data_IF_044179812119
#
_entry.id   IF_044179812119
#
_cell.length_a   1.000
_cell.length_b   1.000
_cell.length_c   1.000
_cell.angle_alpha   90.00
_cell.angle_beta   90.00
_cell.angle_gamma   90.00
#
_symmetry.space_group_name_H-M   'P 1'
#
loop_
_entity.id
_entity.type
_entity.pdbx_description
1 polymer ?
#
# COMPACT_ATOMS: atom_id res chain seq x y z
N UNK A 1 -5.63 22.80 -8.39
CA UNK A 1 -5.64 22.25 -9.39
C UNK A 1 -5.06 20.68 -9.26
N UNK A 2 -5.59 19.81 -10.16
CA UNK A 2 -5.18 18.13 -9.76
C UNK A 2 -3.78 17.83 -10.72
N UNK A 3 -2.74 17.18 -10.02
CA UNK A 3 -1.85 17.13 -10.85
C UNK A 3 -1.78 16.66 -12.30
N UNK A 4 -1.33 17.14 -13.52
CA UNK A 4 -1.27 16.23 -15.00
C UNK A 4 -1.19 15.34 -14.35
N UNK A 5 0.33 15.08 -14.08
CA UNK A 5 1.01 13.36 -13.78
C UNK A 5 2.01 13.39 -12.57
N UNK A 6 2.53 12.34 -12.81
CA UNK A 6 3.38 12.03 -11.88
C UNK A 6 4.67 12.89 -11.79
N UNK A 7 5.23 13.79 -13.25
CA UNK A 7 6.15 14.56 -13.07
C UNK A 7 6.30 15.83 -12.40
N UNK A 8 4.45 16.35 -12.22
CA UNK A 8 3.67 17.65 -11.54
C UNK A 8 4.09 17.05 -9.98
N UNK A 9 3.38 15.84 -9.76
CA UNK A 9 3.04 15.67 -8.53
C UNK A 9 4.90 15.43 -7.48
N UNK A 10 5.95 14.98 -8.59
CA UNK A 10 7.49 14.70 -8.20
C UNK A 10 7.86 16.25 -7.88
N UNK A 11 7.33 17.21 -8.91
CA UNK A 11 7.82 18.60 -8.34
C UNK A 11 7.39 19.42 -7.19
N UNK A 12 5.87 18.66 -6.86
CA UNK A 12 5.23 19.08 -5.47
C UNK A 12 6.03 18.74 -4.64
N UNK A 13 6.76 17.24 -4.42
CA UNK A 13 7.23 16.53 -3.69
C UNK A 13 8.68 16.81 -3.00
N UNK A 14 9.15 17.57 -4.32
CA UNK A 14 10.79 18.75 -4.46
C UNK A 14 10.39 19.64 -3.73
N UNK A 15 9.73 20.72 -4.31
CA UNK A 15 9.27 21.99 -3.05
C UNK A 15 9.25 21.46 -1.86
N UNK A 16 7.68 20.64 -1.45
CA UNK A 16 8.05 20.02 0.31
C UNK A 16 9.42 19.55 0.80
N UNK A 17 10.15 19.39 -0.01
CA UNK A 17 11.52 18.74 0.44
C UNK A 17 11.71 16.86 0.88
N UNK A 18 10.58 16.78 -0.01
CA UNK A 18 10.37 15.33 0.32
C UNK A 18 10.79 14.10 -0.60
N UNK A 19 11.81 14.73 -1.77
CA UNK A 19 12.42 14.01 -2.96
C UNK A 19 14.00 13.52 -1.98
N UNK A 20 14.61 13.27 -2.17
CA UNK A 20 15.78 12.70 -1.78
C UNK A 20 16.45 11.88 -3.59
N UNK A 21 17.30 12.78 -4.16
CA UNK A 21 18.04 12.18 -5.71
C UNK A 21 19.44 12.08 -5.02
N UNK A 22 18.97 10.44 -5.37
CA UNK A 22 20.74 9.80 -5.30
C UNK A 22 21.52 9.67 -6.60
N UNK A 23 22.21 10.82 -6.95
CA UNK A 23 23.32 10.50 -8.06
C UNK A 23 24.11 9.80 -7.89
N UNK A 24 24.71 9.00 -7.39
CA UNK A 24 25.60 7.82 -7.35
C UNK A 24 24.81 6.85 -8.05
N UNK A 25 25.84 6.13 -9.24
CA UNK A 25 25.22 5.04 -9.72
C UNK A 25 25.04 3.84 -8.94
N UNK A 26 24.01 3.72 -9.32
CA UNK A 26 23.46 2.19 -8.54
C UNK A 26 22.92 0.78 -9.22
N UNK A 27 23.66 -0.25 -8.67
CA UNK A 27 22.50 -1.92 -9.54
C UNK A 27 21.55 -2.05 -8.91
N UNK A 28 20.60 -2.45 -10.09
CA UNK A 28 19.24 -2.67 -9.90
C UNK A 28 19.34 -4.06 -9.36
N UNK A 29 19.85 -4.61 -9.15
CA UNK A 29 20.08 -5.82 -9.23
C UNK A 29 19.92 -6.56 -7.30
N UNK A 30 20.25 -5.64 -6.59
CA UNK A 30 20.79 -5.50 -5.33
C UNK A 30 20.69 -4.27 -4.88
N UNK A 31 21.00 -2.95 -5.42
CA UNK A 31 21.55 -2.11 -4.47
C UNK A 31 20.32 -1.04 -4.34
N UNK A 32 19.48 -1.03 -5.39
CA UNK A 32 17.84 -0.35 -4.78
C UNK A 32 17.43 -0.71 -3.58
N UNK A 33 17.35 -2.17 -3.87
CA UNK A 33 16.24 -2.62 -2.73
C UNK A 33 17.52 -2.51 -1.18
N UNK A 34 18.74 -2.63 -1.41
CA UNK A 34 19.07 -2.24 0.04
C UNK A 34 19.03 -1.19 0.74
N UNK A 35 19.26 0.33 -0.19
CA UNK A 35 18.88 1.21 -0.26
C UNK A 35 17.75 1.88 0.54
N UNK A 36 17.08 1.52 0.24
CA UNK A 36 15.48 1.09 0.69
C UNK A 36 15.07 1.21 1.58
N UNK A 37 15.94 -0.50 1.95
CA UNK A 37 15.70 -0.92 3.45
C UNK A 37 16.61 -0.39 4.78
N UNK A 38 17.95 0.14 4.21
CA UNK A 38 18.54 1.41 4.79
C UNK A 38 17.79 2.25 5.71
N UNK A 39 17.31 2.66 4.21
CA UNK A 39 16.17 4.12 4.25
C UNK A 39 14.97 4.16 5.28
N UNK A 40 14.31 2.89 5.12
CA UNK A 40 13.22 2.80 6.08
C UNK A 40 13.73 2.27 7.88
N UNK A 41 14.98 1.53 7.90
CA UNK A 41 15.18 1.26 9.23
C UNK A 41 16.12 2.63 10.39
N UNK A 42 16.82 3.71 9.26
CA UNK A 42 17.63 4.47 9.83
C UNK A 42 17.07 5.85 9.88
N UNK A 43 15.65 6.00 8.75
CA UNK A 43 15.57 7.09 9.04
C UNK A 43 13.55 7.14 9.66
N UNK A 44 13.48 8.07 10.44
CA UNK A 44 12.00 7.90 11.46
C UNK A 44 10.71 8.59 10.75
N UNK A 45 9.64 7.61 10.48
CA UNK A 45 8.72 7.32 9.59
C UNK A 45 8.36 8.77 9.06
N UNK A 46 8.02 9.89 9.95
CA UNK A 46 7.59 11.09 9.66
C UNK A 46 8.72 12.18 8.63
N UNK A 47 10.19 11.36 8.13
CA UNK A 47 10.98 12.52 7.67
C UNK A 47 11.71 11.50 6.41
N UNK A 48 10.90 10.34 6.28
CA UNK A 48 11.52 9.03 5.49
C UNK A 48 11.42 9.94 4.04
N UNK A 49 11.94 10.18 2.54
CA UNK A 49 12.10 10.43 1.53
C UNK A 49 11.67 9.68 0.83
N UNK A 50 11.24 10.43 -0.32
CA UNK A 50 10.76 9.47 -1.64
C UNK A 50 12.12 9.70 -2.20
N UNK A 51 12.54 8.64 -2.92
CA UNK A 51 13.79 7.87 -3.28
C UNK A 51 13.96 8.25 -5.47
N UNK A 52 15.00 9.07 -5.44
CA UNK A 52 14.80 9.07 -6.99
C UNK A 52 16.17 9.17 -7.49
N UNK A 53 16.54 7.70 -7.59
CA UNK A 53 17.82 7.04 -8.73
C UNK A 53 17.89 7.54 -9.66
N UNK A 54 18.46 8.45 -9.78
CA UNK A 54 19.14 9.30 -11.40
C UNK A 54 19.77 8.31 -12.24
N UNK A 55 20.91 7.25 -11.70
CA UNK A 55 21.58 6.98 -12.34
C UNK A 55 21.39 5.05 -12.05
N UNK A 56 20.92 4.25 -13.30
CA UNK A 56 20.87 2.88 -12.74
C UNK A 56 21.72 2.78 -13.50
N UNK A 57 22.78 1.26 -13.36
CA UNK A 57 23.72 0.76 -14.14
C UNK A 57 23.25 0.11 -15.34
N UNK A 58 24.08 0.64 -16.61
CA UNK A 58 23.48 -0.43 -17.61
C UNK A 58 21.83 0.92 -18.24
N UNK A 59 21.02 1.61 -18.06
CA UNK A 59 20.38 2.10 -17.91
C UNK A 59 19.78 3.48 -18.20
N UNK A 60 19.02 4.14 -19.01
CA UNK A 60 18.96 5.15 -19.02
C UNK A 60 17.95 6.07 -18.38
N UNK A 61 16.84 5.19 -17.67
CA UNK A 61 16.00 5.39 -17.08
C UNK A 61 16.07 5.55 -15.54
N UNK A 62 15.64 6.53 -14.72
CA UNK A 62 15.55 6.98 -13.64
C UNK A 62 14.54 5.83 -12.72
N UNK A 63 14.80 5.75 -11.40
CA UNK A 63 14.03 4.60 -10.82
C UNK A 63 13.19 5.49 -9.39
N UNK A 64 12.16 5.63 -9.56
CA UNK A 64 11.19 6.50 -8.16
C UNK A 64 10.66 5.78 -7.17
N UNK A 65 10.93 5.45 -5.83
CA UNK A 65 10.76 4.34 -4.64
C UNK A 65 10.09 5.31 -3.91
N UNK A 66 9.05 4.91 -3.45
CA UNK A 66 8.55 5.97 -2.04
C UNK A 66 7.78 6.67 -2.40
N UNK A 67 7.23 7.43 -3.43
CA UNK A 67 6.37 8.26 -4.03
C UNK A 67 4.94 8.20 -3.40
N UNK A 68 4.62 6.55 -3.16
CA UNK A 68 3.22 6.81 -2.45
C UNK A 68 3.30 7.06 -0.68
N UNK A 69 4.36 5.93 -0.37
CA UNK A 69 4.64 5.56 0.66
C UNK A 69 5.78 5.62 1.77
N UNK A 70 6.84 6.87 1.08
CA UNK A 70 7.48 7.20 2.14
C UNK A 70 7.45 7.66 3.23
N UNK A 71 5.99 8.67 3.39
CA UNK A 71 5.53 8.70 4.65
C UNK A 71 4.17 9.43 4.74
N UNK A 72 3.28 9.62 5.33
CA UNK A 72 1.93 10.01 5.65
C UNK A 72 2.04 10.83 4.82
N UNK A 73 2.98 12.11 5.23
CA UNK A 73 2.72 12.96 4.40
C UNK A 73 2.88 13.42 2.88
N UNK A 74 3.81 12.37 2.20
CA UNK A 74 3.72 12.18 0.51
C UNK A 74 2.35 11.77 0.55
N UNK A 75 1.99 11.27 1.30
CA UNK A 75 0.52 10.08 0.81
C UNK A 75 -0.79 11.49 0.99
N UNK A 76 -0.38 12.50 2.03
CA UNK A 76 -1.37 14.03 1.47
C UNK A 76 -0.77 14.73 0.96
N UNK A 77 0.11 14.89 0.46
CA UNK A 77 0.77 15.78 -0.85
C UNK A 77 0.03 15.30 -1.97
N UNK A 78 0.42 13.85 -2.61
CA UNK A 78 -0.32 13.46 -3.84
C UNK A 78 -1.99 13.59 -3.43
N UNK A 79 -3.15 14.27 -2.95
CA UNK A 79 -4.19 14.36 -2.34
C UNK A 79 -4.36 15.83 -2.73
N UNK A 80 -3.08 16.35 -2.73
CA UNK A 80 -3.11 17.86 -2.18
C UNK A 80 -3.73 18.55 -0.81
N UNK A 81 -3.68 18.12 0.19
CA UNK A 81 -4.23 18.16 1.29
C UNK A 81 -3.59 17.89 2.66
N UNK A 82 -4.19 17.82 4.19
CA UNK A 82 -3.74 17.62 4.96
C UNK A 82 -3.13 16.44 5.44
N UNK A 83 -2.60 15.61 6.75
CA UNK A 83 -2.95 13.80 6.96
C UNK A 83 -4.49 13.88 7.62
N UNK A 84 -4.43 14.70 8.32
CA UNK A 84 -5.88 15.25 8.91
C UNK A 84 -6.71 14.84 8.14
N UNK A 85 -7.34 15.29 6.87
CA UNK A 85 -8.27 15.39 6.16
C UNK A 85 -8.43 13.72 4.69
N UNK A 86 -6.90 13.49 5.07
CA UNK A 86 -7.00 11.87 3.83
C UNK A 86 -8.06 11.44 3.82
N UNK A 87 -9.18 11.05 4.85
CA UNK A 87 -10.13 10.02 5.24
C UNK A 87 -11.22 11.25 4.62
N UNK A 88 -11.39 12.42 4.70
CA UNK A 88 -12.61 13.26 4.13
C UNK A 88 -12.39 13.39 2.59
N UNK A 89 -11.11 13.43 1.98
CA UNK A 89 -10.95 13.10 0.61
C UNK A 89 -11.27 11.51 0.03
N UNK A 90 -10.94 10.42 0.57
CA UNK A 90 -11.67 9.68 0.42
C UNK A 90 -13.29 9.04 0.41
N UNK A 91 -13.44 9.43 1.39
CA UNK A 91 -15.24 9.36 1.27
C UNK A 91 -16.22 10.60 0.52
N UNK A 92 -15.38 11.58 0.53
CA UNK A 92 -15.92 12.59 -0.56
C UNK A 92 -15.66 12.44 -2.48
N UNK A 93 -14.63 11.30 -2.39
CA UNK A 93 -14.37 10.93 -3.70
C UNK A 93 -15.12 9.49 -4.23
N UNK A 94 -15.73 8.87 -3.19
CA UNK A 94 -16.25 7.53 -2.52
C UNK A 94 -17.99 8.01 -2.83
N UNK A 95 -18.36 9.27 -2.56
CA UNK A 95 -19.93 10.01 -2.78
C UNK A 95 -20.13 10.69 -3.44
N UNK A 96 -19.16 11.19 -4.35
CA UNK A 96 -19.00 11.74 -5.74
C UNK A 96 -18.13 11.70 -6.69
N UNK A 97 -18.19 10.28 -7.29
CA UNK A 97 -16.90 9.95 -7.81
C UNK A 97 -17.32 10.47 -9.33
N UNK A 98 -15.74 10.93 -10.16
CA UNK A 98 -15.97 11.81 -11.79
C UNK A 98 -15.40 10.77 -12.55
N UNK A 99 -16.28 10.29 -13.08
CA UNK A 99 -16.11 9.76 -14.93
C UNK A 99 -14.85 10.02 -15.44
N UNK A 100 -14.02 9.47 -16.04
CA UNK A 100 -12.83 9.70 -17.16
C UNK A 100 -13.08 10.28 -18.34
N UNK A 101 -12.33 11.11 -18.99
CA UNK A 101 -12.55 11.76 -20.38
C UNK A 101 -11.57 11.05 -21.16
N UNK A 102 -12.10 11.20 -22.68
CA UNK A 102 -11.61 10.27 -23.70
C UNK A 102 -10.80 11.07 -24.10
N UNK A 103 -9.25 10.86 -24.77
CA UNK A 103 -8.35 12.05 -25.52
C UNK A 103 -7.96 11.47 -26.46
N UNK A 104 -7.24 11.87 -27.56
CA UNK A 104 -6.83 11.60 -28.92
C UNK A 104 -5.46 10.91 -28.53
N UNK A 105 -4.55 11.34 -28.05
CA UNK A 105 -2.82 11.27 -27.89
C UNK A 105 -2.92 11.59 -26.32
N UNK A 106 -1.37 11.24 -25.92
CA UNK A 106 -0.89 11.69 -24.52
C UNK A 106 0.15 11.41 -24.30
N UNK A 107 1.31 12.17 -23.45
CA UNK A 107 2.67 11.95 -23.69
C UNK A 107 3.27 10.38 -23.35
N UNK A 108 2.03 9.53 -22.86
CA UNK A 108 2.77 7.93 -22.69
C UNK A 108 2.70 7.63 -24.13
N UNK A 109 2.31 8.30 -25.30
CA UNK A 109 2.55 7.89 -26.69
C UNK A 109 4.01 8.59 -27.68
N UNK A 110 4.72 9.61 -26.39
CA UNK A 110 5.91 9.56 -27.55
C UNK A 110 6.44 9.01 -28.07
N UNK A 111 6.83 7.80 -27.61
CA UNK A 111 7.39 6.54 -28.24
C UNK A 111 6.14 5.19 -28.05
N UNK A 112 6.72 3.98 -29.58
CA UNK A 112 6.01 3.27 -29.04
C UNK A 112 6.66 2.12 -29.63
N UNK A 113 6.53 1.30 -29.26
CA UNK A 113 7.52 -0.46 -29.24
C UNK A 113 6.65 -1.28 -29.33
N UNK A 114 6.40 -2.21 -30.72
CA UNK A 114 5.90 -2.62 -31.13
C UNK A 114 6.33 -4.06 -31.75
N UNK A 115 5.88 -5.04 -31.10
CA UNK A 115 6.15 -6.76 -32.00
C UNK A 115 7.66 -6.61 -30.49
N UNK A 116 8.85 -6.91 -31.52
CA UNK A 116 10.20 -7.35 -30.89
C UNK A 116 10.76 -6.22 -29.93
N UNK A 117 10.31 -5.28 -30.75
CA UNK A 117 10.82 -3.71 -30.16
C UNK A 117 10.18 -3.41 -28.80
N UNK A 118 9.28 -4.20 -27.98
CA UNK A 118 8.71 -4.26 -27.11
C UNK A 118 9.51 -5.24 -26.48
N UNK A 119 10.66 -4.43 -25.72
CA UNK A 119 11.31 -5.30 -24.89
C UNK A 119 11.55 -4.98 -23.40
N UNK A 120 11.26 -5.49 -21.88
CA UNK A 120 11.15 -5.65 -21.25
C UNK A 120 12.61 -5.50 -20.39
N UNK A 121 13.88 -6.15 -20.97
CA UNK A 121 14.95 -6.28 -20.52
C UNK A 121 15.60 -4.64 -20.64
N UNK A 122 15.38 -3.60 -21.28
CA UNK A 122 15.35 -2.33 -21.17
C UNK A 122 15.03 -1.61 -20.36
N UNK A 123 14.40 -2.09 -19.04
CA UNK A 123 13.73 -1.14 -18.26
C UNK A 123 14.87 -1.85 -16.72
N UNK A 124 14.72 -0.68 -16.14
CA UNK A 124 15.44 -0.88 -14.60
C UNK A 124 15.22 -2.00 -13.73
N UNK A 125 14.24 -2.53 -13.58
CA UNK A 125 13.29 -3.39 -13.04
C UNK A 125 14.30 -3.93 -11.91
N UNK A 126 13.73 -3.41 -10.87
CA UNK A 126 14.73 -4.21 -9.23
C UNK A 126 14.34 -5.76 -9.06
N UNK A 127 15.39 -6.04 -8.58
CA UNK A 127 15.19 -7.60 -7.90
C UNK A 127 15.17 -6.71 -6.42
N UNK A 128 13.92 -7.23 -5.66
CA UNK A 128 13.56 -7.39 -4.36
C UNK A 128 14.72 -7.59 -3.14
N UNK A 129 14.02 -9.26 -3.29
CA UNK A 129 14.86 -10.07 -2.22
C UNK A 129 15.94 -10.62 -2.88
N UNK A 130 16.81 -10.20 -2.87
CA UNK A 130 18.11 -11.19 -3.82
C UNK A 130 18.12 -11.92 -3.27
N UNK A 131 19.06 -13.42 -4.20
CA UNK A 131 19.01 -14.63 -3.49
C UNK A 131 17.37 -15.82 -3.95
N UNK A 132 16.52 -14.98 -3.32
CA UNK A 132 14.92 -15.62 -3.23
C UNK A 132 14.29 -15.12 -4.43
N UNK A 133 14.12 -14.41 -4.77
CA UNK A 133 13.16 -13.64 -5.82
C UNK A 133 13.87 -14.40 -7.28
N UNK A 134 13.31 -15.42 -7.93
CA UNK A 134 13.42 -15.81 -9.39
C UNK A 134 13.96 -15.03 -10.03
N UNK A 135 13.73 -13.99 -10.56
CA UNK A 135 13.90 -12.58 -11.05
C UNK A 135 13.64 -11.22 -10.71
N UNK A 136 13.72 -10.10 -11.59
CA UNK A 136 13.04 -9.07 -11.29
C UNK A 136 11.83 -8.68 -11.36
N UNK A 137 11.08 -7.65 -10.56
CA UNK A 137 9.50 -7.82 -10.47
C UNK A 137 9.40 -6.20 -10.72
N UNK A 138 8.14 -5.98 -11.19
CA UNK A 138 7.17 -4.59 -11.15
C UNK A 138 6.19 -4.68 -9.90
N UNK A 139 6.63 -3.20 -9.05
CA UNK A 139 5.81 -3.67 -7.50
C UNK A 139 5.40 -2.43 -7.82
N UNK A 140 5.42 -1.81 -8.76
CA UNK A 140 4.20 -0.30 -8.82
C UNK A 140 3.18 -0.62 -9.77
N UNK A 141 2.81 -1.82 -10.32
CA UNK A 141 1.76 -1.99 -11.81
C UNK A 141 0.41 -1.56 -11.39
N UNK A 142 -0.05 -0.31 -12.27
CA UNK A 142 -1.76 -0.35 -12.19
C UNK A 142 -2.10 -0.80 -13.27
N UNK A 143 -2.40 -2.33 -12.85
CA UNK A 143 -2.82 -3.63 -13.91
C UNK A 143 -4.17 -2.94 -13.87
N UNK A 144 -4.52 -2.73 -15.32
CA UNK A 144 -5.73 -2.65 -16.22
C UNK A 144 -6.57 -3.98 -16.98
N UNK A 145 -7.65 -3.90 -16.63
CA UNK A 145 -8.64 -4.81 -17.14
C UNK A 145 -10.02 -4.23 -17.57
N UNK A 146 -10.52 -5.13 -17.99
CA UNK A 146 -12.22 -4.83 -18.31
C UNK A 146 -13.01 -5.95 -18.25
N UNK A 147 -14.17 -5.79 -18.00
CA UNK A 147 -15.10 -7.36 -17.75
C UNK A 147 -15.39 -7.24 -19.28
N UNK A 148 -15.39 -8.69 -19.85
CA UNK A 148 -15.94 -8.63 -20.97
C UNK A 148 -17.56 -8.51 -21.38
N UNK A 149 -18.52 -8.33 -20.24
CA UNK A 149 -19.57 -8.29 -20.13
C UNK A 149 -19.84 -6.88 -19.92
N UNK A 150 -19.83 -6.41 -19.21
CA UNK A 150 -20.22 -5.08 -18.36
C UNK A 150 -19.35 -4.13 -18.62
N UNK A 151 -18.15 -4.26 -19.49
CA UNK A 151 -17.35 -2.74 -19.98
C UNK A 151 -16.84 -2.50 -18.93
N UNK A 152 -16.76 -2.69 -17.50
CA UNK A 152 -16.64 -1.93 -15.97
C UNK A 152 -14.62 -2.52 -16.47
N UNK A 153 -14.03 -1.27 -15.98
CA UNK A 153 -12.55 -1.08 -15.55
C UNK A 153 -12.42 -1.89 -14.25
N UNK A 154 -11.07 -2.84 -14.34
CA UNK A 154 -10.31 -2.56 -12.92
C UNK A 154 -9.15 -2.39 -12.98
N UNK A 155 -8.60 -1.48 -12.12
CA UNK A 155 -7.60 -1.08 -12.07
C UNK A 155 -6.73 -1.45 -10.56
N UNK A 156 -5.70 -2.39 -10.81
CA UNK A 156 -5.45 -2.93 -9.31
C UNK A 156 -3.20 -3.36 -9.43
N UNK A 157 -3.32 -3.12 -8.17
CA UNK A 157 -1.83 -3.54 -8.29
C UNK A 157 -1.44 -4.88 -7.85
N UNK A 158 -0.84 -6.14 -8.89
CA UNK A 158 -0.30 -6.92 -8.57
C UNK A 158 1.23 -7.52 -8.82
N UNK A 159 1.73 -8.32 -8.38
CA UNK A 159 3.25 -8.16 -8.65
C UNK A 159 3.19 -8.76 -10.01
N UNK A 160 4.57 -8.40 -10.64
CA UNK A 160 4.93 -8.70 -11.94
C UNK A 160 6.58 -9.57 -12.13
N UNK A 161 6.08 -10.31 -12.29
CA UNK A 161 7.74 -11.18 -12.60
C UNK A 161 7.96 -11.14 -13.69
N UNK A 162 9.11 -10.64 -14.09
CA UNK A 162 10.08 -10.55 -15.29
C UNK A 162 10.17 -11.99 -15.61
N UNK A 163 9.86 -12.86 -16.93
CA UNK A 163 9.81 -14.15 -17.38
C UNK A 163 11.03 -13.89 -18.61
N UNK A 164 11.25 -12.70 -19.21
CA UNK A 164 11.77 -12.37 -20.39
C UNK A 164 11.64 -11.16 -20.91
N UNK A 165 11.94 -11.12 -22.16
CA UNK A 165 11.66 -9.65 -23.07
C UNK A 165 9.94 -9.77 -23.16
N UNK A 166 9.19 -9.78 -23.03
CA UNK A 166 7.93 -10.02 -23.50
C UNK A 166 7.06 -10.93 -22.95
N UNK A 167 7.58 -11.47 -21.81
CA UNK A 167 6.36 -12.42 -20.33
C UNK A 167 6.26 -11.65 -19.29
N UNK A 168 5.50 -11.53 -18.85
CA UNK A 168 5.19 -11.45 -17.21
C UNK A 168 4.62 -12.49 -16.70
N UNK A 169 4.97 -12.79 -15.27
CA UNK A 169 4.06 -13.52 -14.36
C UNK A 169 3.36 -12.70 -13.64
N UNK A 170 1.60 -12.77 -13.94
CA UNK A 170 1.15 -12.23 -12.72
C UNK A 170 0.52 -12.73 -11.78
N UNK A 171 1.26 -12.47 -10.30
CA UNK A 171 0.01 -12.86 -9.33
C UNK A 171 -0.92 -12.41 -9.21
N UNK A 172 -1.99 -13.01 -9.75
CA UNK A 172 -3.58 -12.54 -8.97
C UNK A 172 -4.38 -13.81 -8.76
N UNK A 173 -4.75 -13.41 -7.26
CA UNK A 173 -5.62 -14.08 -5.78
C UNK A 173 -7.14 -14.33 -6.88
N UNK A 174 -7.68 -15.13 -6.44
CA UNK A 174 -9.08 -15.69 -7.04
C UNK A 174 -9.98 -14.59 -6.59
N UNK A 175 -9.56 -13.79 -5.55
CA UNK A 175 -10.93 -12.95 -5.09
C UNK A 175 -10.77 -11.73 -5.98
N UNK A 176 -9.48 -11.41 -6.38
CA UNK A 176 -9.38 -10.12 -6.93
C UNK A 176 -9.78 -9.73 -8.40
N UNK A 177 -10.46 -8.56 -8.78
CA UNK A 177 -11.19 -8.13 -9.99
C UNK A 177 -10.63 -8.85 -11.06
N UNK A 178 -9.60 -8.55 -11.36
CA UNK A 178 -8.81 -9.12 -12.78
C UNK A 178 -8.66 -10.78 -12.57
N UNK A 179 -8.79 -11.88 -11.68
CA UNK A 179 -9.26 -13.37 -11.92
C UNK A 179 -10.81 -13.37 -11.97
N UNK A 180 -11.62 -12.46 -11.66
CA UNK A 180 -13.27 -12.90 -12.42
C UNK A 180 -13.22 -12.15 -13.66
N UNK A 181 -12.36 -11.29 -14.29
CA UNK A 181 -12.43 -10.73 -15.84
C UNK A 181 -12.13 -11.78 -16.61
N UNK A 182 -10.91 -11.82 -16.14
CA UNK A 182 -9.82 -13.45 -16.77
C UNK A 182 -10.89 -14.55 -16.82
N UNK A 183 -11.20 -14.79 -15.67
CA UNK A 183 -12.24 -16.14 -16.23
C UNK A 183 -13.65 -16.00 -16.93
N UNK A 184 -14.25 -14.85 -16.95
CA UNK A 184 -14.85 -14.69 -17.82
C UNK A 184 -14.53 -14.68 -19.40
N UNK A 185 -13.20 -13.65 -19.74
CA UNK A 185 -12.72 -14.54 -21.04
C UNK A 185 -12.52 -16.00 -21.14
N UNK A 186 -11.68 -16.51 -20.20
CA UNK A 186 -11.27 -17.73 -20.72
C UNK A 186 -12.43 -19.16 -20.57
N UNK A 187 -13.51 -18.87 -19.66
CA UNK A 187 -14.81 -19.71 -19.91
C UNK A 187 -14.80 -19.18 -21.74
N UNK A 188 -14.86 -18.26 -22.28
CA UNK A 188 -15.36 -18.19 -23.96
C UNK A 188 -14.40 -18.57 -24.19
N UNK A 189 -12.96 -19.06 -23.91
CA UNK A 189 -11.49 -19.50 -24.70
C UNK A 189 -10.95 -18.02 -25.57
N UNK A 190 -11.28 -17.08 -25.15
CA UNK A 190 -10.76 -15.51 -25.16
C UNK A 190 -9.74 -15.20 -24.66
N UNK A 191 -8.41 -14.92 -24.78
CA UNK A 191 -7.36 -14.22 -24.15
C UNK A 191 -8.02 -12.91 -23.15
N UNK A 192 -7.24 -12.65 -22.23
CA UNK A 192 -7.60 -11.34 -21.25
C UNK A 192 -6.83 -9.80 -21.71
N UNK A 193 -7.46 -9.31 -22.32
CA UNK A 193 -6.51 -7.95 -22.44
C UNK A 193 -6.30 -7.36 -21.23
N UNK A 194 -4.83 -6.81 -21.02
CA UNK A 194 -4.47 -6.38 -20.19
C UNK A 194 -3.60 -5.01 -20.52
N UNK A 195 -3.73 -4.17 -19.82
CA UNK A 195 -2.42 -2.89 -19.71
C UNK A 195 -1.90 -2.97 -18.59
N UNK A 196 -0.29 -2.52 -18.03
CA UNK A 196 0.32 -2.41 -17.21
C UNK A 196 0.88 -1.10 -17.07
N UNK A 197 0.21 -0.05 -16.13
CA UNK A 197 0.46 1.68 -16.16
C UNK A 197 1.63 1.63 -15.28
N UNK A 198 2.70 2.17 -15.44
CA UNK A 198 3.81 2.76 -14.46
C UNK A 198 4.16 4.05 -14.85
N UNK A 199 3.90 5.00 -13.53
CA UNK A 199 4.21 6.31 -13.36
C UNK A 199 2.57 6.93 -13.90
N UNK A 200 1.44 6.48 -13.34
CA UNK A 200 0.55 7.55 -13.39
C UNK A 200 0.28 8.62 -12.55
N UNK A 201 -0.94 9.40 -12.55
CA UNK A 201 -0.66 10.31 -11.89
C UNK A 201 -1.01 9.72 -10.08
N UNK A 202 -1.11 10.10 -9.43
CA UNK A 202 -0.85 9.22 -7.77
C UNK A 202 -2.23 8.80 -7.67
N UNK A 203 -2.88 9.74 -7.48
CA UNK A 203 -4.41 9.02 -7.09
C UNK A 203 -4.98 7.65 -8.09
N UNK A 204 -4.33 7.60 -9.25
CA UNK A 204 -4.39 6.33 -9.60
C UNK A 204 -3.68 5.33 -9.08
N UNK A 205 -2.54 5.38 -8.79
CA UNK A 205 -2.16 4.63 -7.70
C UNK A 205 -2.28 4.16 -6.10
N UNK A 206 -3.80 4.90 -5.74
CA UNK A 206 -4.08 5.26 -4.54
C UNK A 206 -5.22 4.27 -4.85
N UNK A 207 -6.31 4.33 -5.73
CA UNK A 207 -7.25 3.86 -5.95
C UNK A 207 -6.51 2.79 -6.06
N UNK A 208 -5.87 1.79 -6.83
CA UNK A 208 -5.20 0.68 -7.46
C UNK A 208 -4.54 -0.46 -6.44
N UNK A 209 -4.39 0.02 -5.06
CA UNK A 209 -3.74 -0.66 -3.99
C UNK A 209 -4.82 -0.96 -2.79
N UNK A 210 -6.17 0.09 -3.55
CA UNK A 210 -7.54 -0.04 -2.60
C UNK A 210 -8.66 -0.99 -2.88
N UNK A 211 -8.86 -1.65 -1.90
CA UNK A 211 -9.78 -3.09 -2.13
C UNK A 211 -11.50 -2.38 -2.53
N UNK A 212 -11.71 -2.29 -3.81
CA UNK A 212 -13.52 -1.78 -3.99
C UNK A 212 -14.49 -2.96 -4.11
N UNK A 213 -15.73 -2.73 -4.07
CA UNK A 213 -16.60 -4.12 -4.57
C UNK A 213 -16.30 -3.69 -6.15
N UNK A 214 -16.94 -4.81 -6.53
CA UNK A 214 -16.76 -5.25 -8.40
C UNK A 214 -17.71 -3.87 -8.83
N UNK A 215 -18.70 -3.22 -8.77
CA UNK A 215 -19.33 -2.32 -8.65
C UNK A 215 -19.08 -0.87 -9.03
N UNK A 216 -17.89 -0.67 -8.37
CA UNK A 216 -16.97 0.23 -8.09
C UNK A 216 -15.24 0.32 -9.63
N UNK A 217 -15.61 1.24 -10.36
CA UNK A 217 -14.93 1.80 -11.49
C UNK A 217 -13.53 2.59 -10.45
N UNK A 218 -12.40 2.23 -10.50
CA UNK A 218 -11.45 3.20 -9.74
C UNK A 218 -11.20 3.90 -10.41
N UNK A 219 -10.86 4.45 -12.08
CA UNK A 219 -10.95 5.73 -12.40
C UNK A 219 -11.52 6.88 -11.89
N UNK A 220 -13.01 6.38 -11.53
CA UNK A 220 -13.95 7.37 -11.13
C UNK A 220 -13.99 7.71 -9.98
N UNK A 221 -13.04 6.69 -9.04
CA UNK A 221 -12.68 7.06 -7.35
C UNK A 221 -11.62 8.59 -7.51
N UNK A 222 -10.72 7.77 -8.80
CA UNK A 222 -9.72 9.13 -8.55
C UNK A 222 -10.04 10.09 -9.36
N UNK A 223 -10.32 10.83 -10.49
CA UNK A 223 -11.47 11.10 -10.74
C UNK A 223 -11.95 12.40 -9.93
N UNK A 224 -13.02 11.40 -8.36
CA UNK A 224 -12.80 12.23 -7.15
C UNK A 224 -12.28 12.28 -6.59
N UNK A 225 -10.83 12.02 -6.59
CA UNK A 225 -9.81 12.22 -5.65
C UNK A 225 -9.43 13.49 -5.99
N UNK A 226 -8.73 13.40 -7.00
CA UNK A 226 -8.24 14.54 -7.94
C UNK A 226 -9.03 15.76 -8.08
N UNK A 227 -10.07 15.38 -8.05
CA UNK A 227 -11.01 17.20 -8.45
C UNK A 227 -11.80 16.85 -9.93
N UNK A 228 -11.21 16.31 -10.89
CA UNK A 228 -11.38 16.63 -12.19
C UNK A 228 -11.58 15.20 -13.03
N UNK A 229 -12.25 14.81 -14.09
CA UNK A 229 -11.63 13.55 -15.04
C UNK A 229 -10.18 12.96 -15.09
N UNK A 230 -10.09 11.90 -14.85
CA UNK A 230 -8.72 11.43 -15.85
C UNK A 230 -8.51 11.26 -17.57
N UNK A 231 -7.78 11.91 -17.97
CA UNK A 231 -8.12 11.39 -19.07
C UNK A 231 -7.50 10.62 -19.78
N UNK A 232 -8.18 9.58 -20.37
CA UNK A 232 -7.78 8.27 -20.78
C UNK A 232 -7.58 8.22 -22.39
N UNK A 233 -6.43 7.57 -22.89
CA UNK A 233 -6.15 7.64 -24.04
C UNK A 233 -6.17 6.04 -24.30
N UNK A 234 -7.00 5.69 -25.74
CA UNK A 234 -6.67 4.24 -26.23
C UNK A 234 -5.06 3.77 -26.50
N UNK A 235 -4.95 2.46 -25.97
CA UNK A 235 -3.60 1.46 -25.77
C UNK A 235 -3.95 1.25 -27.58
N UNK A 236 -2.65 1.01 -27.93
CA UNK A 236 -2.30 0.19 -28.93
C UNK A 236 -2.53 -1.03 -29.86
N UNK A 237 -2.36 -2.06 -28.99
CA UNK A 237 -2.65 -3.15 -29.25
C UNK A 237 -3.35 -3.90 -28.75
N UNK A 238 -4.49 -3.36 -27.65
CA UNK A 238 -5.18 -3.73 -27.10
C UNK A 238 -6.61 -3.21 -26.86
N UNK A 239 -7.56 -3.29 -27.09
CA UNK A 239 -8.89 -2.65 -26.41
C UNK A 239 -9.32 -2.47 -25.08
N UNK A 240 -8.17 -1.49 -24.58
CA UNK A 240 -8.63 -0.75 -23.31
C UNK A 240 -7.98 0.74 -23.62
N UNK A 241 -8.18 1.14 -22.54
CA UNK A 241 -7.98 2.82 -21.73
C UNK A 241 -7.34 2.99 -20.85
N UNK A 242 -5.79 4.03 -21.11
CA UNK A 242 -5.08 4.21 -19.91
C UNK A 242 -4.82 5.41 -19.35
N UNK A 243 -4.59 6.00 -18.81
CA UNK A 243 -3.75 7.27 -17.96
C UNK A 243 -3.13 7.63 -19.00
N UNK A 244 -3.36 9.16 -19.71
CA UNK A 244 -2.72 9.99 -20.67
C UNK A 244 -0.98 10.12 -20.70
N UNK A 245 -1.35 10.40 -19.23
CA UNK A 245 0.45 11.19 -19.04
C UNK A 245 1.24 10.30 -18.10
N UNK A 246 0.64 9.00 -18.12
CA UNK A 246 1.65 7.58 -17.51
C UNK A 246 3.08 7.84 -18.57
N UNK A 247 4.08 7.43 -17.48
CA UNK A 247 5.53 7.64 -17.83
C UNK A 247 5.62 6.03 -18.84
N UNK A 248 5.36 5.03 -18.39
CA UNK A 248 5.54 3.85 -19.04
C UNK A 248 4.01 3.14 -19.38
N UNK A 249 3.76 2.41 -20.29
CA UNK A 249 2.68 2.04 -20.26
C UNK A 249 2.99 0.38 -21.49
N UNK A 250 2.75 -0.98 -20.55
CA UNK A 250 2.83 -2.22 -21.36
C UNK A 250 1.63 -2.72 -21.32
N UNK A 251 1.45 -3.09 -22.89
CA UNK A 251 0.09 -3.56 -23.54
C UNK A 251 0.62 -4.92 -23.20
N UNK A 252 -0.86 -6.17 -23.29
CA UNK A 252 -0.52 -7.52 -23.43
C UNK A 252 -1.42 -8.06 -23.36
N UNK A 253 -1.81 -9.45 -23.61
CA UNK A 253 -3.03 -10.30 -23.39
C UNK A 253 -2.21 -11.77 -22.57
N UNK A 254 -3.20 -12.06 -21.34
CA UNK A 254 -3.15 -13.49 -21.11
C UNK A 254 -3.84 -14.31 -21.97
N UNK A 255 -2.90 -15.41 -21.91
CA UNK A 255 -3.81 -16.70 -22.60
C UNK A 255 -4.63 -17.84 -21.81
N UNK A 256 -5.89 -17.78 -22.85
CA UNK A 256 -6.77 -18.79 -21.60
C UNK A 256 -6.00 -20.03 -21.18
N UNK A 257 -6.43 -20.26 -20.10
CA UNK A 257 -5.98 -22.10 -19.95
C UNK A 257 -4.24 -21.97 -19.54
N UNK A 258 -3.28 -21.49 -20.13
CA UNK A 258 -1.99 -21.09 -19.60
C UNK A 258 -1.65 -20.37 -18.66
N UNK A 259 -0.33 -21.37 -17.64
CA UNK A 259 0.02 -21.01 -16.74
C UNK A 259 1.61 -21.41 -16.76
N UNK A 260 2.01 -20.57 -16.34
CA UNK A 260 3.95 -20.78 -15.27
C UNK A 260 3.89 -20.51 -14.46
N UNK A 261 5.42 -20.96 -13.71
CA UNK A 261 5.76 -21.09 -12.20
C UNK A 261 6.15 -19.25 -11.93
N UNK A 262 5.72 -18.93 -11.08
CA UNK A 262 5.70 -17.41 -10.50
C UNK A 262 6.15 -17.63 -9.13
N UNK A 263 6.85 -16.70 -8.65
CA UNK A 263 7.66 -16.60 -7.57
C UNK A 263 8.66 -17.28 -6.69
N UNK A 264 9.07 -17.62 -6.02
CA UNK A 264 8.76 -17.13 -4.05
C UNK A 264 8.69 -15.10 -4.98
N UNK A 265 7.73 -14.27 -3.60
CA UNK A 265 8.73 -13.29 -3.86
C UNK A 265 8.38 -12.44 -2.15
N UNK A 266 9.38 -11.62 -1.84
CA UNK A 266 9.21 -10.83 -0.43
C UNK A 266 7.84 -10.21 -0.18
N UNK A 267 6.90 -10.74 0.77
CA UNK A 267 5.52 -10.28 1.42
C UNK A 267 6.15 -9.01 2.66
N UNK A 268 4.92 -8.15 2.31
CA UNK A 268 4.75 -7.28 3.13
C UNK A 268 4.75 -7.81 5.08
N UNK A 269 4.65 -8.83 5.08
CA UNK A 269 4.95 -9.82 6.25
C UNK A 269 6.22 -9.73 6.83
N UNK A 270 7.35 -9.90 5.55
CA UNK A 270 8.86 -9.93 5.88
C UNK A 270 9.08 -11.57 5.43
N UNK A 271 8.37 -12.02 5.23
CA UNK A 271 8.54 -13.75 4.46
C UNK A 271 8.31 -13.75 3.32
N UNK A 272 8.87 -14.72 2.45
CA UNK A 272 8.87 -14.76 1.39
C UNK A 272 7.58 -15.00 1.17
N UNK A 273 6.65 -14.81 0.68
CA UNK A 273 5.37 -15.69 -0.08
C UNK A 273 5.41 -17.11 -0.67
N UNK A 274 4.23 -17.08 -1.12
CA UNK A 274 3.81 -18.34 -2.30
C UNK A 274 4.49 -18.24 -3.55
N UNK A 275 5.06 -19.55 -3.99
CA UNK A 275 5.23 -19.81 -5.47
C UNK A 275 4.17 -20.59 -5.78
N UNK A 276 3.65 -20.34 -7.35
CA UNK A 276 2.86 -21.49 -8.17
C UNK A 276 2.54 -20.86 -9.61
N UNK A 277 1.76 -21.97 -9.95
CA UNK A 277 1.50 -21.71 -11.84
C UNK A 277 0.61 -20.38 -11.10
N UNK A 278 1.31 -19.55 -12.40
CA UNK A 278 0.06 -18.34 -12.40
C UNK A 278 0.13 -17.63 -14.08
N UNK A 279 -1.06 -17.21 -14.13
CA UNK A 279 -1.34 -16.62 -15.44
C UNK A 279 0.13 -15.68 -16.10
N UNK A 280 0.14 -15.88 -17.09
CA UNK A 280 1.24 -15.33 -18.02
C UNK A 280 0.23 -14.00 -18.56
N UNK A 281 1.40 -12.82 -18.87
CA UNK A 281 1.00 -11.48 -20.30
C UNK A 281 2.19 -11.88 -21.14
N UNK A 282 1.51 -11.98 -22.14
CA UNK A 282 2.42 -11.93 -23.50
C UNK A 282 1.88 -10.76 -23.78
N UNK A 283 3.71 -9.88 -23.95
CA UNK A 283 3.70 -8.49 -24.13
C UNK A 283 3.42 -8.08 -26.02
N UNK A 284 2.22 -7.06 -26.08
CA UNK A 284 2.94 -7.20 -27.59
C UNK A 284 3.18 -5.14 -28.02
N UNK A 285 2.66 -4.51 -26.88
CA UNK A 285 3.33 -3.13 -27.01
C UNK A 285 3.79 -2.57 -26.10
N UNK A 286 4.75 -1.67 -26.00
CA UNK A 286 5.13 -0.82 -24.65
C UNK A 286 5.26 0.32 -25.26
N UNK A 287 4.28 1.53 -24.52
CA UNK A 287 4.41 2.75 -24.91
C UNK A 287 4.76 3.77 -23.80
N UNK A 288 6.05 4.61 -24.12
CA UNK A 288 6.52 5.51 -22.76
C UNK A 288 6.81 7.19 -23.36
N UNK A 289 6.71 7.95 -22.53
CA UNK A 289 7.40 9.23 -22.54
C UNK A 289 8.80 9.21 -22.92
N UNK A 290 9.02 10.72 -23.35
CA UNK A 290 10.06 10.89 -23.67
C UNK A 290 10.92 10.76 -22.38
N UNK A 291 12.31 10.27 -21.77
CA UNK A 291 12.88 10.12 -20.63
C UNK A 291 11.86 9.79 -19.37
N UNK A 292 11.57 8.76 -19.74
CA UNK A 292 10.69 8.01 -18.69
C UNK A 292 11.63 7.32 -17.12
N UNK A 293 10.12 7.79 -16.14
CA UNK A 293 10.71 7.46 -15.07
C UNK A 293 10.04 5.79 -14.80
N UNK A 294 10.92 5.19 -14.07
CA UNK A 294 10.64 3.93 -13.95
C UNK A 294 9.82 4.03 -12.35
N UNK A 295 9.06 3.88 -12.25
CA UNK A 295 8.17 3.65 -10.99
C UNK A 295 7.98 2.14 -10.27
N UNK A 296 8.51 2.41 -8.92
CA UNK A 296 8.65 1.07 -8.36
C UNK A 296 8.00 1.30 -6.69
N UNK A 297 7.05 0.18 -5.89
CA UNK A 297 6.94 -0.10 -4.52
C UNK A 297 8.07 -0.76 -3.92
N UNK A 298 8.96 -0.20 -2.43
CA UNK A 298 9.28 -0.87 -2.08
C UNK A 298 8.41 -1.77 -0.81
N UNK A 299 8.03 -3.42 -1.21
CA UNK A 299 7.82 -3.88 -0.41
C UNK A 299 8.76 -4.97 0.06
N UNK A 300 8.79 -5.26 1.40
CA UNK A 300 9.64 -6.55 1.90
C UNK A 300 9.28 -6.34 3.59
N UNK A 301 9.65 -6.99 4.73
CA UNK A 301 10.13 -6.64 5.78
C UNK A 301 9.68 -5.65 6.16
N UNK A 302 8.71 -5.40 7.31
CA UNK A 302 8.24 -4.77 7.75
C UNK A 302 9.18 -3.21 8.46
N UNK A 303 9.59 -2.55 8.61
CA UNK A 303 8.54 -1.05 7.61
C UNK A 303 9.30 -1.00 6.24
N UNK A 304 8.32 -0.84 5.38
CA UNK A 304 8.82 -0.85 4.19
C UNK A 304 7.47 -0.03 3.45
N UNK A 305 7.51 0.66 2.33
CA UNK A 305 6.69 1.85 1.60
C UNK A 305 4.88 1.19 1.78
N UNK A 306 4.66 -0.45 1.60
CA UNK A 306 3.78 -1.10 1.74
C UNK A 306 3.16 -0.71 3.07
N UNK A 307 3.54 -0.69 4.14
CA UNK A 307 3.21 -0.81 5.72
C UNK A 307 2.54 0.92 5.85
N UNK A 308 3.76 1.67 5.40
CA UNK A 308 2.88 2.79 5.25
C UNK A 308 2.02 3.25 4.37
N UNK A 309 1.50 3.11 3.10
CA UNK A 309 0.74 2.67 2.50
C UNK A 309 -1.01 1.98 3.10
N UNK A 310 -0.86 1.13 3.25
CA UNK A 310 -1.48 0.65 4.28
C UNK A 310 -2.17 1.65 5.70
N UNK A 311 -1.15 1.85 6.89
CA UNK A 311 -1.33 2.23 7.61
C UNK A 311 -2.33 3.73 7.04
N UNK A 312 -1.83 4.87 6.32
CA UNK A 312 -2.08 5.47 6.34
C UNK A 312 -3.77 5.38 5.67
N UNK A 313 -3.82 5.03 4.54
CA UNK A 313 -5.13 4.56 4.06
C UNK A 313 -6.35 3.97 4.86
N UNK A 314 -5.92 3.43 5.75
CA UNK A 314 -6.94 2.66 6.77
C UNK A 314 -6.82 3.24 8.49
N UNK A 315 -5.60 3.65 9.00
CA UNK A 315 -6.32 4.37 10.24
C UNK A 315 -7.23 5.50 10.55
N UNK A 316 -7.28 6.33 9.64
CA UNK A 316 -8.59 7.31 9.67
C UNK A 316 -9.68 6.44 9.77
N UNK A 317 -10.09 5.85 8.34
CA UNK A 317 -11.01 5.28 8.29
C UNK A 317 -11.93 4.37 9.55
N UNK A 318 -10.68 3.91 9.89
CA UNK A 318 -11.02 2.84 11.22
C UNK A 318 -11.61 3.51 12.52
N UNK A 319 -10.70 5.08 12.80
CA UNK A 319 -10.80 5.58 13.62
C UNK A 319 -12.10 6.59 13.50
N UNK A 320 -12.64 7.14 12.54
CA UNK A 320 -13.67 8.06 12.51
C UNK A 320 -15.24 6.51 12.25
N UNK A 321 -14.90 5.53 12.05
CA UNK A 321 -15.40 4.24 12.04
C UNK A 321 -16.07 4.50 13.48
N UNK A 322 -15.25 4.29 14.09
CA UNK A 322 -15.32 3.71 15.76
C UNK A 322 -15.41 5.72 16.32
N UNK A 323 -15.45 6.62 15.91
CA UNK A 323 -15.54 7.81 16.99
C UNK A 323 -17.15 8.04 15.95
N UNK A 324 -16.72 8.69 14.95
CA UNK A 324 -18.16 9.06 14.48
C UNK A 324 -19.50 8.11 13.87
N UNK A 325 -18.69 7.26 13.34
CA UNK A 325 -20.17 6.23 12.73
C UNK A 325 -20.37 5.50 13.73
N UNK A 326 -19.45 4.95 15.11
CA UNK A 326 -20.45 4.52 16.11
C UNK A 326 -21.00 5.22 17.22
N UNK A 327 -20.00 6.61 17.90
CA UNK A 327 -20.24 7.30 18.53
C UNK A 327 -19.36 6.66 19.86
N UNK A 328 -18.12 5.61 19.76
CA UNK A 328 -17.39 5.48 20.77
C UNK A 328 -16.15 6.59 20.79
N UNK A 329 -16.11 6.51 22.31
CA UNK A 329 -14.82 7.26 22.75
C UNK A 329 -13.32 6.96 22.41
N UNK A 330 -13.30 6.76 21.37
CA UNK A 330 -12.01 6.82 21.16
C UNK A 330 -11.16 7.66 20.61
N UNK A 331 -10.15 8.16 21.54
CA UNK A 331 -8.72 9.23 21.15
C UNK A 331 -8.58 8.51 19.76
N UNK A 332 -7.67 8.03 19.62
CA UNK A 332 -6.90 7.61 18.89
C UNK A 332 -7.08 5.65 18.34
N UNK A 333 -6.30 5.57 16.85
CA UNK A 333 -6.27 4.17 16.22
C UNK A 333 -4.94 4.49 16.00
N UNK A 334 -4.08 3.43 16.23
CA UNK A 334 -2.57 3.36 14.92
C UNK A 334 -2.48 1.93 14.71
N UNK A 335 -1.85 1.61 13.52
CA UNK A 335 -1.58 -0.12 12.85
C UNK A 335 -0.14 0.68 12.59
N UNK A 336 0.60 -0.15 14.10
CA UNK A 336 2.27 -0.11 13.51
C UNK A 336 2.63 -0.54 12.16
N UNK A 337 3.63 0.22 11.52
CA UNK A 337 4.54 -0.92 10.72
C UNK A 337 5.06 -1.49 10.59
N UNK A 338 5.74 -1.35 11.83
CA UNK A 338 6.60 -2.66 12.36
C UNK A 338 5.92 -3.65 12.46
N UNK A 339 4.53 -4.06 12.48
CA UNK A 339 3.90 -5.12 12.27
C UNK A 339 3.11 -5.24 11.15
N UNK A 340 3.66 -4.74 10.10
CA UNK A 340 3.18 -4.65 8.67
C UNK A 340 1.70 -3.87 8.32
N UNK A 341 1.52 -3.09 9.17
CA UNK A 341 0.19 -2.33 9.72
C UNK A 341 -0.97 -3.20 9.47
N UNK A 342 -0.47 -4.15 9.80
CA UNK A 342 -1.95 -5.24 10.01
C UNK A 342 -2.04 -6.34 11.15
N UNK A 343 -0.47 -6.78 11.81
CA UNK A 343 -0.91 -7.71 12.72
C UNK A 343 -1.33 -7.03 14.06
N UNK A 344 -1.16 -5.94 14.11
CA UNK A 344 -1.33 -5.39 16.19
C UNK A 344 -2.08 -4.00 15.52
N UNK A 345 -3.24 -3.82 16.63
CA UNK A 345 -3.77 -2.93 16.32
C UNK A 345 -3.59 -1.97 17.88
N UNK A 346 -3.60 -1.15 17.84
CA UNK A 346 -3.31 -0.08 19.14
C UNK A 346 -4.93 1.23 19.24
N UNK A 347 -5.60 0.79 20.21
CA UNK A 347 -6.82 2.09 20.55
C UNK A 347 -6.31 2.31 21.76
N UNK A 348 -6.81 4.07 21.64
CA UNK A 348 -6.56 4.92 22.72
C UNK A 348 -8.05 5.28 23.18
N UNK A 349 -8.69 5.20 24.40
CA UNK A 349 -9.76 5.34 24.10
C UNK A 349 -10.01 6.20 25.67
N UNK A 350 -11.03 7.35 25.75
CA UNK A 350 -11.84 7.76 27.21
C UNK A 350 -12.68 6.42 27.98
N UNK A 351 -11.97 5.53 28.39
CA UNK A 351 -12.82 4.97 29.52
C UNK A 351 -13.69 5.63 30.24
N UNK A 352 -15.17 5.22 30.14
CA UNK A 352 -16.18 5.34 30.70
C UNK A 352 -16.83 4.28 31.78
N UNK A 353 -16.72 3.32 30.82
CA UNK A 353 -17.71 1.93 31.11
C UNK A 353 -17.02 0.97 31.44
N UNK A 354 -16.56 -0.24 31.92
CA UNK A 354 -15.98 -1.60 32.01
C UNK A 354 -16.41 -2.49 30.39
N UNK A 355 -17.37 -2.11 29.81
CA UNK A 355 -18.14 -2.49 28.51
C UNK A 355 -17.26 -1.91 27.08
N UNK A 356 -16.21 0.03 27.42
CA UNK A 356 -16.62 -0.01 26.30
C UNK A 356 -14.83 -0.65 25.73
N UNK A 357 -14.10 -1.15 26.30
CA UNK A 357 -13.22 -2.14 25.54
C UNK A 357 -13.30 -3.01 24.72
N UNK A 358 -14.87 -3.89 24.91
CA UNK A 358 -15.18 -4.86 24.08
C UNK A 358 -16.27 -3.92 22.78
N UNK A 359 -17.10 -3.15 23.29
CA UNK A 359 -17.47 -1.91 22.51
C UNK A 359 -16.46 -1.88 21.27
N UNK A 360 -15.35 -1.24 21.82
CA UNK A 360 -14.61 -0.85 20.79
C UNK A 360 -13.63 -1.86 19.78
N UNK A 361 -13.56 -2.77 20.37
CA UNK A 361 -13.10 -4.34 19.94
C UNK A 361 -14.06 -4.67 18.88
N UNK A 362 -14.97 -5.01 19.42
CA UNK A 362 -16.17 -5.50 19.01
C UNK A 362 -16.48 -4.64 17.09
N UNK A 363 -16.41 -3.03 17.47
CA UNK A 363 -16.11 -2.04 16.10
C UNK A 363 -15.54 -1.90 15.55
N UNK A 364 -14.30 -2.81 16.06
CA UNK A 364 -12.79 -2.15 15.03
C UNK A 364 -12.94 -3.95 14.13
N UNK A 365 -13.49 -5.07 14.75
CA UNK A 365 -13.39 -6.35 14.30
C UNK A 365 -14.43 -6.11 12.87
N UNK A 366 -15.75 -5.18 13.42
CA UNK A 366 -16.17 -5.85 12.52
C UNK A 366 -16.49 -4.92 11.16
N UNK A 367 -15.65 -3.65 11.63
CA UNK A 367 -14.68 -2.92 9.55
C UNK A 367 -13.38 -4.01 9.33
N UNK A 368 -13.13 -4.38 10.06
CA UNK A 368 -11.55 -4.88 9.69
C UNK A 368 -11.30 -6.08 10.63
N UNK A 369 -12.03 -7.34 9.90
CA UNK A 369 -12.11 -8.43 10.76
C UNK A 369 -10.40 -9.53 10.53
N UNK A 370 -10.04 -8.94 9.25
CA UNK A 370 -8.24 -9.12 8.76
C UNK A 370 -7.42 -8.99 9.28
N UNK A 371 -7.45 -7.62 9.86
CA UNK A 371 -6.39 -7.01 10.91
C UNK A 371 -6.42 -7.21 12.48
N UNK A 372 -5.39 -6.82 13.45
CA UNK A 372 -5.43 -6.80 14.45
C UNK A 372 -5.16 -8.24 15.25
N UNK A 373 -4.33 -9.16 15.20
CA UNK A 373 -3.91 -10.67 15.41
C UNK A 373 -3.49 -9.97 17.12
N UNK A 374 -2.87 -9.06 17.30
CA UNK A 374 -2.90 -8.65 18.78
C UNK A 374 -3.69 -7.16 18.29
N UNK A 375 -4.42 -6.93 19.45
CA UNK A 375 -5.30 -5.34 19.83
C UNK A 375 -5.19 -5.04 21.72
N UNK A 376 -4.33 -4.12 21.40
CA UNK A 376 -4.36 -3.72 22.99
C UNK A 376 -4.94 -1.97 22.93
N UNK A 377 -5.64 -2.06 23.84
CA UNK A 377 -6.79 -1.05 23.92
C UNK A 377 -5.74 -0.41 25.56
N UNK A 378 -5.54 0.57 25.79
CA UNK A 378 -4.79 1.90 26.64
C UNK A 378 -6.34 3.14 27.31
N UNK A 379 -5.64 3.64 27.58
CA UNK A 379 -6.25 4.77 28.07
C UNK A 379 -6.14 5.97 27.24
N UNK A 380 -6.82 7.46 27.26
CA UNK A 380 -6.41 8.26 26.70
C UNK A 380 -5.19 9.11 26.83
N UNK A 381 -5.05 8.76 27.80
CA UNK A 381 -3.19 9.38 28.53
C UNK A 381 -1.91 8.83 27.99
N UNK A 382 -2.31 7.49 27.19
CA UNK A 382 -1.30 7.05 26.25
C UNK A 382 -0.92 7.28 24.96
N UNK A 383 0.49 7.43 24.66
CA UNK A 383 0.68 7.72 23.26
C UNK A 383 1.16 6.14 22.56
N UNK A 384 -0.17 6.05 21.73
CA UNK A 384 0.07 4.77 21.07
C UNK A 384 1.11 4.85 19.87
N UNK A 385 2.03 5.76 19.72
CA UNK A 385 2.52 5.55 18.71
C UNK A 385 4.32 5.84 19.19
N UNK A 386 4.25 5.66 20.59
CA UNK A 386 5.35 5.48 21.58
C UNK A 386 4.98 4.02 21.94
N UNK A 387 6.18 3.24 21.48
CA UNK A 387 5.81 1.68 22.12
C UNK A 387 5.99 1.77 23.56
N UNK A 388 7.29 2.70 24.21
CA UNK A 388 7.54 2.16 25.26
C UNK A 388 5.94 2.29 26.54
N UNK A 389 5.26 3.50 26.16
CA UNK A 389 4.33 3.83 26.89
C UNK A 389 3.16 3.02 26.81
N UNK A 390 2.99 2.11 25.46
CA UNK A 390 2.21 1.25 25.73
C UNK A 390 2.56 -0.44 26.21
N UNK A 391 4.11 -0.36 26.41
CA UNK A 391 4.60 -1.48 27.04
C UNK A 391 4.65 -1.33 28.72
N UNK A 392 4.80 0.41 28.88
CA UNK A 392 4.53 0.73 30.20
C UNK A 392 2.84 0.29 30.72
N UNK A 393 1.98 0.84 30.10
CA UNK A 393 0.45 0.38 30.20
C UNK A 393 0.33 -1.35 30.33
N UNK A 394 0.99 -1.70 29.44
CA UNK A 394 0.71 -3.50 29.43
C UNK A 394 1.26 -3.75 30.89
N UNK A 395 2.37 -3.60 31.21
CA UNK A 395 3.03 -3.93 32.10
C UNK A 395 2.45 -3.35 33.59
N UNK A 396 1.60 -2.38 33.96
CA UNK A 396 0.98 -2.30 35.26
C UNK A 396 -0.36 -1.99 34.95
N UNK A 397 -1.22 -2.14 34.20
CA UNK A 397 -2.62 -2.03 33.72
C UNK A 397 -3.11 -3.07 33.82
N UNK A 398 -2.47 -4.12 33.19
CA UNK A 398 -3.14 -5.59 33.01
C UNK A 398 -2.71 -6.46 33.89
N UNK A 399 -4.00 -7.14 34.43
CA UNK A 399 -3.75 -8.32 34.88
C UNK A 399 -4.19 -9.67 34.21
N UNK A 400 -3.14 -10.16 33.90
CA UNK A 400 -3.11 -11.50 32.71
C UNK A 400 -3.98 -12.17 32.50
N UNK A 401 -4.42 -12.65 33.53
CA UNK A 401 -5.71 -13.83 33.42
C UNK A 401 -7.34 -12.63 33.20
N UNK A 402 -7.58 -11.98 33.99
CA UNK A 402 -8.69 -10.93 33.99
C UNK A 402 -8.63 -10.09 32.48
N UNK A 403 -7.44 -9.51 32.46
CA UNK A 403 -7.39 -8.62 30.82
C UNK A 403 -7.09 -9.11 29.82
N UNK A 404 -6.97 -10.53 29.25
CA UNK A 404 -6.52 -10.87 28.27
C UNK A 404 -7.01 -11.88 28.01
N UNK A 405 -7.58 -11.92 26.42
CA UNK A 405 -8.67 -12.49 25.94
C UNK A 405 -8.52 -13.22 24.71
N UNK A 406 -8.54 -14.29 24.13
CA UNK A 406 -8.55 -15.30 23.03
C UNK A 406 -9.94 -14.82 22.12
N UNK A 407 -10.09 -14.53 21.31
CA UNK A 407 -11.29 -14.93 20.48
C UNK A 407 -10.30 -15.84 18.99
N UNK A 408 -11.20 -17.13 19.52
CA UNK A 408 -10.84 -18.37 18.32
C UNK A 408 -11.74 -18.24 17.02
N UNK A 409 -11.58 -18.71 15.93
CA UNK A 409 -12.56 -18.80 14.88
C UNK A 409 -12.32 -17.98 13.69
N UNK A 410 -11.33 -16.70 13.97
CA UNK A 410 -12.25 -15.63 13.09
C UNK A 410 -11.16 -15.43 12.26
N UNK A 411 -11.46 -14.28 11.69
CA UNK A 411 -10.78 -14.07 9.37
C UNK A 411 -8.80 -14.11 10.39
N UNK A 412 -8.18 -14.78 9.59
CA UNK A 412 -6.82 -14.83 9.48
C UNK A 412 -6.22 -13.14 8.96
N UNK A 413 -5.44 -12.47 9.47
CA UNK A 413 -4.65 -11.62 9.51
C UNK A 413 -3.88 -12.54 7.89
N UNK A 414 -3.90 -11.75 6.72
CA UNK A 414 -3.43 -12.57 5.14
C UNK A 414 -2.31 -12.97 5.07
N UNK A 415 -1.15 -14.01 5.01
CA UNK A 415 0.25 -13.86 4.63
C UNK A 415 0.88 -14.39 6.00
N UNK A 416 0.16 -14.42 6.96
CA UNK A 416 0.79 -14.58 8.28
C UNK A 416 1.31 -16.22 8.17
N UNK A 417 2.64 -16.45 8.61
CA UNK A 417 3.67 -17.70 8.10
C UNK A 417 3.37 -18.27 9.56
N UNK A 418 2.69 -18.22 10.57
CA UNK A 418 2.69 -18.81 11.68
C UNK A 418 1.22 -19.72 11.73
N UNK A 419 0.34 -19.66 10.57
CA UNK A 419 -0.89 -20.13 10.52
C UNK A 419 -0.48 -21.49 9.72
N UNK A 420 0.79 -21.95 8.94
CA UNK A 420 0.94 -23.21 8.41
C UNK A 420 2.41 -22.67 7.96
N UNK A 421 2.92 -24.59 7.40
CA UNK A 421 4.07 -24.46 7.49
C UNK A 421 4.13 -24.14 5.76
N UNK A 422 5.59 -23.69 5.36
CA UNK A 422 5.66 -23.16 4.03
C UNK A 422 4.89 -23.79 3.00
N UNK A 423 5.05 -25.17 3.01
CA UNK A 423 4.22 -26.24 2.09
C UNK A 423 3.20 -26.82 1.95
N UNK A 424 2.03 -25.85 3.13
CA UNK A 424 0.34 -25.55 2.69
C UNK A 424 0.19 -24.30 1.73
N UNK A 425 -0.28 -24.68 0.80
CA UNK A 425 -0.80 -23.76 -0.46
C UNK A 425 -1.42 -22.33 0.42
N UNK A 426 -1.08 -21.50 -0.06
CA UNK A 426 -1.19 -20.01 0.66
C UNK A 426 -3.18 -20.21 0.50
N UNK A 427 -3.85 -20.14 -0.66
CA UNK A 427 -5.29 -20.26 -0.94
C UNK A 427 -5.54 -21.38 0.05
N UNK A 428 -4.90 -22.27 0.73
CA UNK A 428 -5.52 -23.39 1.80
C UNK A 428 -6.78 -22.61 3.12
N UNK A 429 -7.78 -23.23 2.99
CA UNK A 429 -8.83 -22.96 3.53
C UNK A 429 -8.40 -22.93 5.37
N UNK A 430 -7.13 -23.76 5.68
CA UNK A 430 -6.52 -23.89 7.02
C UNK A 430 -5.84 -22.22 7.25
N UNK A 431 -5.61 -21.59 6.40
CA UNK A 431 -4.73 -20.48 6.46
C UNK A 431 -5.56 -19.20 6.77
N UNK A 432 -7.25 -19.40 6.89
CA UNK A 432 -8.24 -18.45 6.47
C UNK A 432 -8.56 -18.27 8.11
N UNK A 433 -8.73 -19.04 8.97
CA UNK A 433 -9.14 -18.95 10.30
C UNK A 433 -8.04 -19.13 11.46
N UNK A 434 -8.33 -18.30 12.01
CA UNK A 434 -7.31 -17.72 13.05
C UNK A 434 -7.49 -17.13 14.34
N UNK A 435 -7.07 -16.83 15.61
CA UNK A 435 -7.42 -16.59 16.82
C UNK A 435 -6.67 -14.79 16.79
N UNK A 436 -7.19 -13.95 17.58
CA UNK A 436 -7.03 -12.91 18.00
C UNK A 436 -6.50 -12.70 19.62
N UNK A 437 -5.85 -12.13 20.03
CA UNK A 437 -5.30 -11.61 21.44
C UNK A 437 -5.96 -10.14 21.43
N UNK A 438 -6.83 -10.10 22.26
CA UNK A 438 -7.19 -8.50 23.05
C UNK A 438 -6.89 -8.53 24.73
N UNK A 439 -5.78 -7.28 24.90
CA UNK A 439 -5.26 -7.19 25.83
C UNK A 439 -6.06 -5.42 26.21
N UNK A 440 -7.03 -5.81 27.32
CA UNK A 440 -7.41 -4.43 27.97
C UNK A 440 -5.96 -4.07 28.95
N UNK A 441 -5.47 -3.00 28.45
CA UNK A 441 -4.42 -2.06 29.32
C UNK A 441 -4.92 -1.05 29.44
N UNK A 442 -6.20 -0.29 29.89
CA UNK A 442 -6.84 0.17 30.77
C UNK A 442 -6.69 0.23 32.07
N UNK A 443 -6.85 1.41 32.85
CA UNK A 443 -6.84 1.27 33.85
C UNK A 443 -8.32 0.89 34.41
N UNK A 444 -8.53 -0.32 35.65
CA UNK A 444 -10.00 -0.63 36.19
C UNK A 444 -10.36 0.22 37.20
N UNK A 445 -9.58 0.91 37.93
CA UNK A 445 -9.81 1.83 39.26
C UNK A 445 -9.30 3.12 38.81
N UNK A 446 -9.11 3.54 40.01
CA UNK A 446 -8.32 5.09 40.04
C UNK A 446 -6.73 4.15 40.61
N UNK A 447 -5.77 4.67 40.17
CA UNK A 447 -4.48 4.05 40.40
C UNK A 447 -3.65 5.54 41.49
N UNK A 448 -2.87 5.20 42.36
CA UNK A 448 -2.03 6.19 42.49
C UNK A 448 -1.81 6.98 41.93
N UNK A 449 -1.01 8.18 42.24
CA UNK A 449 -0.67 9.34 41.22
C UNK A 449 0.61 9.16 40.44
N UNK A 450 0.69 9.23 39.86
CA UNK A 450 2.07 9.16 39.27
C UNK A 450 3.42 9.38 39.36
N UNK A 451 4.40 9.11 39.36
CA UNK A 451 5.74 9.47 39.69
C UNK A 451 6.43 10.32 39.07
N UNK A 452 5.50 11.83 38.30
CA UNK A 452 6.23 12.87 37.28
C UNK A 452 6.27 14.02 38.06
N UNK A 453 7.08 14.61 37.62
CA UNK A 453 7.07 16.08 37.95
C UNK A 453 5.77 16.66 37.75
N UNK A 454 5.34 17.80 37.96
CA UNK A 454 4.03 18.76 37.06
C UNK A 454 4.25 18.98 35.89
N UNK A 455 3.39 19.08 35.11
CA UNK A 455 3.31 18.86 33.77
C UNK A 455 3.86 20.52 33.35
N UNK A 456 3.45 21.36 34.04
CA UNK A 456 3.89 22.71 34.03
C UNK A 456 5.55 22.89 33.99
N UNK A 457 6.05 22.01 34.60
CA UNK A 457 7.97 22.03 34.53
C UNK A 457 7.87 21.52 34.09
N UNK A 458 7.72 20.34 32.92
CA UNK A 458 8.25 19.63 32.20
C UNK A 458 8.08 20.86 30.77
N UNK A 459 6.80 21.73 30.74
CA UNK A 459 6.99 22.64 29.69
C UNK A 459 7.93 23.51 29.40
N UNK A 460 8.13 24.08 30.91
CA UNK A 460 8.67 25.40 31.21
C UNK A 460 10.52 24.80 31.02
N UNK A 461 10.67 23.18 31.18
CA UNK A 461 11.99 22.87 30.98
C UNK A 461 12.02 22.52 29.09
N UNK A 462 11.16 22.26 28.32
CA UNK A 462 11.37 21.76 27.29
C UNK A 462 11.19 23.43 26.39
N UNK A 463 10.30 24.57 27.06
CA UNK A 463 10.71 25.78 26.38
C UNK A 463 11.88 26.29 26.65
N UNK A 464 13.11 26.01 27.76
CA UNK A 464 14.05 26.59 28.03
C UNK A 464 15.25 24.91 27.44
N UNK A 465 15.15 24.40 26.54
CA UNK A 465 15.75 22.70 26.43
C UNK A 465 17.33 23.59 25.93
N UNK A 466 17.29 24.24 24.45
CA UNK A 466 18.61 24.76 24.99
C UNK A 466 19.61 25.61 25.69
N UNK A 467 18.87 26.34 26.66
CA UNK A 467 19.79 26.45 27.91
C UNK A 467 20.70 25.10 29.00
N UNK A 468 20.15 23.71 28.84
CA UNK A 468 20.93 22.94 28.91
C UNK A 468 21.78 22.48 28.27
N UNK A 469 21.97 22.88 26.93
CA UNK A 469 23.29 21.91 26.08
C UNK A 469 23.11 20.92 25.20
N UNK A 470 21.60 20.26 25.44
CA UNK A 470 21.29 18.84 25.23
C UNK A 470 20.72 18.87 23.87
N UNK A 471 21.76 19.10 22.83
CA UNK A 471 20.86 19.05 21.31
C UNK A 471 21.55 18.07 20.40
#
# INVERSE_FOLDING_TARGET
MAYAGLREYLEALERDNKVHRITAEVDKDWEIAAVCRRVFQRIAPQRRPVLFFERVKGFDIPVLVGSLGASSEVYAIALQDRIERIHERWEQAQKRPIKPTQVMTGPCKENILRGDAADLSRMPTPIWTVGEDPGPYITAPCVVSRDPETLAYNVGTYRLQVKGPRRLGIWAAEGQHISHHRRKYEARNQRTPVAIVLGPDPTIEMVSVTKFSLDTEEYDIAGGLRGEPVPLVRCETVPLEVPATSEIVIEGEIPPGYREHEGPFGEYTGYMGAAGNMPVIEVTCITHRDRPIYRAFFSQMPPSESSCIKRTGREQSLLKHLKDDLGLSVRDLHLPESAGAAGMMLISIKKAHPSDVKRVVSGALRYAEGFGKFIIVVDEDIEIRDHAQVEWAMSFHVQPAQDIRIIGEVQAVALDPSQAPPEVPQEDPSRRVSSKVVIDATRKHEFPALSLPPEEHLRRVDAQWAKYGLE
#
